data_IF_300050130552
#
_entry.id   IF_300050130552
#
_cell.length_a   1.000
_cell.length_b   1.000
_cell.length_c   1.000
_cell.angle_alpha   90.00
_cell.angle_beta   90.00
_cell.angle_gamma   90.00
#
_symmetry.space_group_name_H-M   'P 1'
#
loop_
_entity.id
_entity.type
_entity.pdbx_description
1 polymer ?
#
# COMPACT_ATOMS: atom_id res chain seq x y z
N UNK A 1 8.26 2.31 13.55
CA UNK A 1 8.77 3.77 13.07
C UNK A 1 10.36 2.78 12.84
N UNK A 2 11.27 2.12 13.49
CA UNK A 2 12.16 1.44 12.93
C UNK A 2 12.38 0.29 12.19
N UNK A 3 11.50 -0.49 11.82
CA UNK A 3 10.54 -1.31 10.81
C UNK A 3 10.48 -1.51 10.13
N UNK A 4 10.06 -0.14 9.87
CA UNK A 4 9.62 0.62 8.49
C UNK A 4 10.75 1.00 7.60
N UNK A 5 11.19 2.11 8.78
CA UNK A 5 12.51 2.34 7.88
C UNK A 5 13.93 1.14 7.81
N UNK A 6 13.61 0.33 8.31
CA UNK A 6 14.39 -1.06 7.34
C UNK A 6 14.30 -2.01 6.61
N UNK A 7 12.43 -1.99 6.69
CA UNK A 7 11.95 -2.24 5.12
C UNK A 7 12.37 -1.05 4.03
N UNK A 8 12.56 -0.13 4.66
CA UNK A 8 12.79 1.15 3.29
C UNK A 8 13.88 0.99 2.79
N UNK A 9 15.09 -0.06 3.89
CA UNK A 9 16.38 0.15 3.12
C UNK A 9 16.87 -1.02 2.80
N UNK A 10 15.86 -1.76 2.24
CA UNK A 10 15.70 -2.95 1.52
C UNK A 10 16.87 -4.69 2.62
N UNK A 11 16.51 -4.01 3.77
CA UNK A 11 16.70 -4.90 4.75
C UNK A 11 15.83 -5.76 5.60
N UNK A 12 14.98 -6.46 5.07
CA UNK A 12 13.61 -7.27 5.61
C UNK A 12 14.12 -8.45 6.95
N UNK A 13 15.28 -9.05 6.79
CA UNK A 13 15.48 -10.05 7.24
C UNK A 13 15.89 -9.21 9.08
N UNK A 14 16.47 -7.83 8.92
CA UNK A 14 16.50 -7.02 10.02
C UNK A 14 15.45 -6.08 10.71
N UNK A 15 14.45 -5.97 9.63
CA UNK A 15 13.10 -5.78 10.17
C UNK A 15 12.04 -6.28 11.57
N UNK A 16 12.24 -7.59 10.62
CA UNK A 16 11.21 -8.59 11.12
C UNK A 16 11.63 -8.70 13.37
N UNK A 17 12.48 -8.75 13.83
CA UNK A 17 12.48 -9.11 15.65
C UNK A 17 12.20 -7.80 15.75
N UNK A 18 12.45 -6.60 15.44
CA UNK A 18 11.70 -5.39 15.82
C UNK A 18 10.26 -4.79 15.40
N UNK A 19 9.62 -5.52 14.43
CA UNK A 19 8.14 -5.52 13.78
C UNK A 19 7.28 -6.72 14.96
N UNK A 20 8.33 -7.63 15.33
CA UNK A 20 7.73 -8.97 16.32
C UNK A 20 7.23 -8.41 17.99
N UNK A 21 8.48 -7.85 18.40
CA UNK A 21 8.96 -7.27 19.68
C UNK A 21 7.96 -5.93 19.96
N UNK A 22 7.83 -4.92 18.72
CA UNK A 22 6.49 -4.03 18.52
C UNK A 22 5.13 -4.67 18.78
N UNK A 23 4.82 -5.69 18.11
CA UNK A 23 3.48 -6.52 18.30
C UNK A 23 3.35 -6.94 19.86
N UNK A 24 4.53 -7.82 20.04
CA UNK A 24 4.40 -8.08 21.74
C UNK A 24 3.99 -7.00 22.78
N UNK A 25 4.64 -5.64 22.47
CA UNK A 25 4.86 -4.79 23.49
C UNK A 25 3.12 -4.36 23.04
N UNK A 26 2.78 -3.94 21.98
CA UNK A 26 1.24 -3.15 22.07
C UNK A 26 0.63 -4.31 22.45
N UNK A 27 0.12 -5.30 22.48
CA UNK A 27 -0.40 -6.22 23.11
C UNK A 27 -0.44 -6.77 24.82
N UNK A 28 0.73 -6.25 25.29
CA UNK A 28 0.64 -5.88 26.65
C UNK A 28 0.37 -4.97 27.27
N UNK A 29 -0.18 -3.88 26.16
CA UNK A 29 -0.36 -2.70 27.04
C UNK A 29 -1.65 -2.13 25.60
N UNK A 30 -2.35 -3.41 25.60
CA UNK A 30 -4.07 -3.11 24.88
C UNK A 30 -4.30 -1.95 23.86
N UNK A 31 -2.95 -1.78 22.62
CA UNK A 31 -2.93 -1.04 22.10
C UNK A 31 -2.77 -1.38 20.63
N UNK A 32 -4.39 -1.94 20.62
CA UNK A 32 -4.73 -2.66 19.45
C UNK A 32 -4.83 -2.09 17.74
N UNK A 33 -4.54 -0.59 17.55
CA UNK A 33 -4.76 0.35 16.38
C UNK A 33 -3.39 0.11 16.08
N UNK A 34 -2.33 0.08 17.29
CA UNK A 34 -0.90 0.40 16.57
C UNK A 34 -0.33 -1.33 16.54
N UNK A 35 -1.04 -2.28 17.50
CA UNK A 35 -0.62 -3.42 17.06
C UNK A 35 -0.61 -3.69 15.49
N UNK A 36 -2.32 -3.43 14.90
CA UNK A 36 -2.63 -3.77 13.30
C UNK A 36 -1.37 -3.42 12.50
N UNK A 37 -1.18 -1.62 12.45
CA UNK A 37 -0.26 -0.96 12.12
C UNK A 37 1.20 -1.82 12.25
N UNK A 38 1.84 -2.26 12.89
CA UNK A 38 2.82 -3.09 13.30
C UNK A 38 2.86 -4.65 12.60
N UNK A 39 1.28 -5.01 12.65
CA UNK A 39 1.06 -6.01 11.80
C UNK A 39 1.46 -6.30 10.23
N UNK A 40 0.83 -4.60 9.86
CA UNK A 40 0.92 -4.58 8.34
C UNK A 40 2.25 -4.58 8.28
N UNK A 41 3.22 -3.75 8.98
CA UNK A 41 4.81 -3.70 8.45
C UNK A 41 5.01 -4.92 8.41
N UNK A 42 4.83 -5.94 9.76
CA UNK A 42 5.52 -7.35 9.52
C UNK A 42 5.15 -7.87 8.17
N UNK A 43 3.51 -7.85 7.94
CA UNK A 43 3.33 -8.37 6.76
C UNK A 43 3.95 -8.14 5.03
N UNK A 44 3.96 -6.45 5.18
CA UNK A 44 5.06 -5.91 4.21
C UNK A 44 6.94 -6.39 4.35
N UNK A 45 7.00 -6.38 5.32
CA UNK A 45 8.57 -7.50 5.41
C UNK A 45 8.36 -9.08 5.17
N UNK A 46 7.73 -9.63 5.15
CA UNK A 46 7.26 -10.65 5.23
C UNK A 46 7.12 -10.84 3.50
N UNK A 47 6.57 -9.75 2.65
CA UNK A 47 6.33 -10.05 1.08
C UNK A 47 7.91 -9.66 0.64
N UNK A 48 8.70 -8.51 1.28
CA UNK A 48 10.18 -8.38 0.43
C UNK A 48 10.50 -9.43 0.83
N UNK A 49 10.78 -10.64 1.88
CA UNK A 49 11.40 -11.76 1.46
C UNK A 49 11.23 -12.57 0.76
N UNK A 50 10.01 -12.67 -0.44
CA UNK A 50 9.57 -13.32 -1.68
C UNK A 50 8.26 -13.30 -1.91
N UNK A 51 7.87 -13.32 -3.02
CA UNK A 51 6.87 -14.06 -3.43
C UNK A 51 6.40 -15.46 -2.75
N UNK A 52 7.03 -16.58 -2.58
CA UNK A 52 6.60 -17.56 -1.98
C UNK A 52 5.65 -16.87 -0.35
N UNK A 53 5.85 -15.75 0.33
CA UNK A 53 5.47 -15.21 1.46
C UNK A 53 4.10 -14.35 1.00
N UNK A 54 3.65 -14.25 0.09
CA UNK A 54 2.76 -13.18 -0.19
C UNK A 54 1.17 -13.83 0.41
N UNK A 55 1.10 -15.29 0.43
CA UNK A 55 -0.47 -15.76 0.73
C UNK A 55 -0.26 -15.60 2.25
N UNK A 56 0.90 -15.62 3.06
CA UNK A 56 1.07 -15.49 4.61
C UNK A 56 0.82 -14.19 4.80
N UNK A 57 1.31 -13.52 4.12
CA UNK A 57 1.47 -12.14 4.68
C UNK A 57 0.16 -11.30 4.59
N UNK A 58 -0.73 -11.49 3.13
CA UNK A 58 -1.98 -11.54 3.00
C UNK A 58 -2.90 -12.22 4.29
N UNK A 59 -2.41 -13.46 4.89
CA UNK A 59 -3.38 -13.53 5.98
C UNK A 59 -3.32 -13.26 7.25
N UNK A 60 -2.13 -12.37 7.38
CA UNK A 60 -1.90 -10.94 8.40
C UNK A 60 -2.55 -10.22 8.17
N UNK A 61 -2.77 -9.55 6.87
CA UNK A 61 -3.56 -8.52 6.83
C UNK A 61 -4.70 -8.65 7.06
N UNK A 62 -5.45 -9.85 6.55
CA UNK A 62 -6.30 -9.61 6.56
C UNK A 62 -7.18 -10.04 8.55
N UNK A 63 -5.83 -10.28 8.90
CA UNK A 63 -6.55 -10.36 10.56
C UNK A 63 -6.47 -9.15 10.49
N UNK A 64 -5.92 -8.29 10.43
CA UNK A 64 -5.37 -6.42 10.97
C UNK A 64 -6.36 -5.85 10.57
N UNK A 65 -6.89 -5.66 9.20
CA UNK A 65 -7.76 -5.48 8.26
C UNK A 65 -9.02 -4.68 9.16
N UNK A 66 -9.80 -5.26 9.82
CA UNK A 66 -11.22 -5.02 10.64
C UNK A 66 -10.62 -3.70 11.84
N UNK A 67 -9.38 -3.86 11.98
CA UNK A 67 -9.40 -3.06 13.39
C UNK A 67 -8.34 -1.40 12.37
N UNK A 68 -8.00 -1.95 11.28
CA UNK A 68 -7.36 -0.63 10.50
C UNK A 68 -8.22 0.17 9.42
N UNK A 69 -9.09 -0.71 8.80
CA UNK A 69 -10.12 0.28 8.25
C UNK A 69 -11.08 0.77 9.19
N UNK A 70 -11.54 -0.06 10.78
CA UNK A 70 -12.47 0.94 11.38
C UNK A 70 -11.98 1.91 12.17
N UNK A 71 -10.82 2.13 12.20
CA UNK A 71 -9.77 2.79 13.55
C UNK A 71 -8.41 3.50 12.93
N UNK A 72 -8.08 2.92 12.01
CA UNK A 72 -6.98 3.30 11.07
C UNK A 72 -7.02 5.47 10.41
N UNK A 73 -6.26 5.85 10.44
CA UNK A 73 -6.34 7.22 9.37
C UNK A 73 -6.37 6.59 8.10
N UNK A 74 -6.31 7.33 7.03
CA UNK A 74 -6.53 7.47 5.47
C UNK A 74 -5.02 6.92 5.40
N UNK A 75 -3.94 7.45 5.59
CA UNK A 75 -2.62 6.90 5.07
C UNK A 75 -2.28 5.40 5.55
N UNK A 76 -2.61 5.31 6.90
CA UNK A 76 -2.59 3.39 7.04
C UNK A 76 -4.13 2.27 6.39
N UNK A 77 -5.17 3.01 5.91
CA UNK A 77 -5.65 2.73 5.31
C UNK A 77 -5.17 2.35 3.82
N UNK A 78 -5.01 3.50 3.26
CA UNK A 78 -4.53 3.14 1.87
C UNK A 78 -3.31 2.66 1.93
N UNK A 79 -2.60 2.75 2.81
CA UNK A 79 -1.23 1.44 2.66
C UNK A 79 -1.53 0.21 2.65
N UNK A 80 -2.61 -0.23 3.62
CA UNK A 80 -3.26 -1.70 3.93
C UNK A 80 -3.59 -2.35 2.57
N UNK A 81 -4.30 -1.02 1.76
CA UNK A 81 -4.82 -1.32 0.48
C UNK A 81 -3.86 -2.29 -0.56
N UNK A 82 -3.15 -0.72 -0.54
CA UNK A 82 -1.86 -1.41 -1.69
C UNK A 82 -0.76 -2.42 -1.35
N UNK A 83 -0.95 -2.57 0.02
CA UNK A 83 -0.26 -3.64 0.78
C UNK A 83 -1.14 -4.87 -0.05
N UNK A 84 -2.63 -4.89 0.00
CA UNK A 84 -3.51 -6.38 -0.26
C UNK A 84 -3.07 -5.96 -2.01
N UNK A 85 -3.07 -5.61 -2.48
CA UNK A 85 -3.04 -5.60 -4.11
C UNK A 85 -1.77 -5.56 -4.32
N UNK A 86 -0.58 -5.68 -3.95
CA UNK A 86 0.45 -5.99 -4.12
C UNK A 86 1.10 -7.53 -3.52
N UNK A 87 0.33 -8.18 -2.49
CA UNK A 87 0.16 -9.75 -2.04
C UNK A 87 -0.23 -10.44 -3.40
N UNK A 88 -1.57 -9.85 -4.22
CA UNK A 88 -1.85 -10.16 -5.36
C UNK A 88 -1.44 -10.27 -6.33
N UNK A 89 -0.47 -9.53 -6.71
CA UNK A 89 0.21 -9.40 -7.75
C UNK A 89 1.45 -9.64 -7.91
N UNK A 90 1.75 -10.22 -6.76
CA UNK A 90 3.13 -11.34 -6.52
C UNK A 90 3.35 -12.36 -6.29
N UNK A 91 1.20 -13.28 -6.27
CA UNK A 91 0.88 -14.50 -6.06
C UNK A 91 1.39 -14.89 -7.23
N UNK A 92 2.34 -15.81 -7.86
CA UNK A 92 2.25 -16.86 -9.14
C UNK A 92 0.95 -17.26 -9.40
N UNK A 93 0.01 -17.81 -8.29
CA UNK A 93 -1.09 -18.38 -8.90
C UNK A 93 -2.49 -17.41 -8.74
N UNK A 94 -2.09 -15.93 -9.11
CA UNK A 94 -2.83 -15.24 -9.03
C UNK A 94 -3.05 -15.05 -10.13
N UNK A 95 -4.10 -14.84 -11.15
CA UNK A 95 -4.63 -14.55 -12.46
C UNK A 95 -5.55 -12.98 -12.50
N UNK A 96 -4.55 -12.33 -12.90
CA UNK A 96 -5.08 -10.87 -13.17
C UNK A 96 -6.22 -11.02 -13.83
N UNK A 97 -6.57 -11.60 -15.06
CA UNK A 97 -7.66 -11.79 -15.70
C UNK A 97 -9.01 -12.37 -15.31
N UNK A 98 -8.81 -12.40 -13.82
CA UNK A 98 -9.57 -13.18 -13.20
C UNK A 98 -10.56 -12.70 -11.94
N UNK A 99 -9.39 -11.45 -11.29
CA UNK A 99 -9.40 -11.41 -10.10
C UNK A 99 -9.33 -9.83 -9.99
N UNK A 100 -9.09 -9.28 -10.83
CA UNK A 100 -8.44 -7.80 -11.85
C UNK A 100 -9.55 -7.06 -10.76
N UNK A 101 -10.80 -7.30 -10.34
CA UNK A 101 -11.75 -6.28 -10.00
C UNK A 101 -11.59 -5.88 -8.29
N UNK A 102 -11.01 -7.20 -7.71
CA UNK A 102 -10.74 -6.89 -6.00
C UNK A 102 -9.31 -5.93 -6.14
N UNK A 103 -8.25 -6.12 -6.92
CA UNK A 103 -6.75 -5.75 -6.80
C UNK A 103 -7.39 -3.87 -7.49
N UNK A 104 -7.96 -4.08 -8.26
CA UNK A 104 -8.83 -2.15 -8.66
C UNK A 104 -9.36 -1.65 -7.48
N UNK A 105 -10.23 -2.32 -7.35
CA UNK A 105 -11.33 -1.96 -5.59
C UNK A 105 -10.35 -0.96 -5.19
N UNK A 106 -9.43 -2.13 -4.49
CA UNK A 106 -8.50 -1.86 -3.23
C UNK A 106 -7.51 -0.62 -3.96
N UNK A 107 -7.01 -0.35 -5.03
CA UNK A 107 -6.13 0.67 -5.23
C UNK A 107 -7.00 1.68 -5.90
N UNK A 108 -8.15 1.86 -5.79
CA UNK A 108 -9.27 3.01 -6.35
C UNK A 108 -9.37 3.25 -4.80
N UNK A 109 -9.79 2.48 -3.77
CA UNK A 109 -9.76 3.15 -2.58
C UNK A 109 -8.45 4.04 -1.96
N UNK A 110 -7.63 2.99 -2.26
CA UNK A 110 -6.17 3.65 -1.69
C UNK A 110 -6.08 5.12 -2.27
N UNK A 111 -6.04 4.89 -3.79
CA UNK A 111 -5.94 6.87 -4.76
C UNK A 111 -6.81 7.67 -4.17
N UNK A 112 -8.13 7.49 -3.68
CA UNK A 112 -9.18 8.53 -3.21
C UNK A 112 -8.80 8.74 -1.62
N UNK A 113 -8.28 7.95 -1.08
CA UNK A 113 -7.68 8.28 0.45
C UNK A 113 -6.30 9.20 -0.01
N UNK A 114 -5.55 8.28 -0.86
CA UNK A 114 -4.15 9.87 -0.81
C UNK A 114 -3.97 10.73 -1.63
N UNK A 115 -5.45 10.79 -2.66
CA UNK A 115 -5.45 11.91 -2.94
C UNK A 115 -6.10 13.06 -2.09
N UNK A 116 -6.94 12.63 -1.54
CA UNK A 116 -7.19 13.57 -0.28
C UNK A 116 -6.36 14.03 0.55
N UNK A 117 -4.90 13.24 1.43
CA UNK A 117 -4.69 13.61 1.97
C UNK A 117 -3.28 14.03 1.05
N UNK A 118 -3.35 14.24 0.10
CA UNK A 118 -1.97 15.43 -0.91
C UNK A 118 -0.90 14.22 -0.82
N UNK A 119 -0.81 13.12 -0.34
CA UNK A 119 0.21 12.08 -0.19
C UNK A 119 0.62 11.33 -1.36
N UNK A 120 1.10 12.33 -2.36
CA UNK A 120 1.23 12.34 -3.67
C UNK A 120 2.69 10.90 -4.14
N UNK A 121 3.84 10.72 -2.93
CA UNK A 121 4.49 9.17 -3.20
C UNK A 121 3.69 8.10 -3.41
N UNK A 122 2.43 8.17 -2.49
CA UNK A 122 2.26 6.80 -1.87
C UNK A 122 1.05 6.45 -2.92
N UNK A 123 0.29 7.97 -3.39
CA UNK A 123 -0.39 8.16 -5.03
C UNK A 123 -0.23 7.76 -6.15
N UNK A 124 0.97 7.99 -6.35
CA UNK A 124 1.62 7.79 -7.53
C UNK A 124 1.78 6.49 -7.97
N UNK A 125 2.35 5.52 -6.60
CA UNK A 125 2.67 4.05 -6.46
C UNK A 125 1.01 3.48 -6.88
N UNK A 126 0.35 3.63 -6.29
CA UNK A 126 -1.39 3.68 -6.16
C UNK A 126 -1.75 3.60 -8.02
N UNK A 127 -1.30 4.78 -8.47
CA UNK A 127 -1.66 5.19 -9.90
C UNK A 127 -0.65 4.02 -11.14
N UNK A 128 0.45 3.84 -10.24
CA UNK A 128 1.64 2.79 -10.98
C UNK A 128 0.97 1.42 -11.38
N UNK A 129 0.42 0.92 -9.99
CA UNK A 129 0.07 -0.37 -9.82
C UNK A 129 -1.45 -0.73 -10.90
N UNK A 130 -1.97 0.60 -10.86
CA UNK A 130 -3.16 0.40 -12.20
C UNK A 130 -3.22 0.11 -13.36
N UNK A 131 -1.98 1.01 -13.42
CA UNK A 131 -1.98 1.25 -15.10
C UNK A 131 -0.97 -0.02 -14.85
N UNK A 132 -0.27 -0.64 -14.43
CA UNK A 132 0.02 -2.31 -14.55
C UNK A 132 -0.85 -3.00 -14.82
N UNK A 133 -1.94 -3.04 -13.92
CA UNK A 133 -3.04 -4.11 -14.08
C UNK A 133 -4.02 -3.88 -15.23
N UNK A 134 -4.01 -2.86 -15.62
CA UNK A 134 -5.18 -2.20 -17.04
C UNK A 134 -3.95 -2.47 -17.86
N UNK A 135 -2.64 -2.08 -18.22
CA UNK A 135 -2.05 -3.37 -19.31
C UNK A 135 -2.34 -4.60 -19.45
N UNK A 136 -1.75 -5.15 -18.49
CA UNK A 136 -2.01 -6.67 -18.58
C UNK A 136 -3.66 -7.30 -19.22
N UNK A 137 -4.58 -6.45 -18.70
CA UNK A 137 -5.99 -6.33 -19.21
C UNK A 137 -6.35 -6.23 -20.34
N UNK A 138 -5.28 -4.85 -21.52
CA UNK A 138 -5.41 -5.15 -22.27
C UNK A 138 -6.21 -3.73 -22.57
N UNK A 139 -6.58 -2.88 -21.36
CA UNK A 139 -7.50 -1.73 -21.13
C UNK A 139 -7.27 -0.72 -21.28
N UNK A 140 -6.51 -0.22 -23.03
CA UNK A 140 -5.19 0.94 -23.08
C UNK A 140 -6.20 2.14 -22.74
N UNK A 141 -7.33 2.68 -22.71
CA UNK A 141 -7.89 4.15 -22.11
C UNK A 141 -7.40 4.10 -20.42
N UNK A 142 -7.98 3.03 -19.87
CA UNK A 142 -7.85 2.82 -18.49
C UNK A 142 -6.45 2.99 -17.78
N UNK A 143 -5.61 2.51 -18.62
CA UNK A 143 -4.12 2.61 -18.50
C UNK A 143 -3.50 4.19 -18.60
N UNK A 144 -3.81 4.48 -19.71
CA UNK A 144 -3.46 5.56 -20.33
C UNK A 144 -4.01 6.97 -19.20
N UNK A 145 -5.21 6.70 -18.68
CA UNK A 145 -5.63 7.88 -17.14
C UNK A 145 -4.94 7.43 -16.69
N UNK A 146 -4.55 6.09 -15.83
CA UNK A 146 -3.82 6.11 -14.84
C UNK A 146 -2.57 6.46 -14.76
N UNK A 147 -1.62 6.54 -16.20
CA UNK A 147 -0.65 6.79 -16.11
C UNK A 147 -0.36 8.21 -16.06
N UNK A 148 -1.60 9.36 -16.61
CA UNK A 148 -1.95 10.61 -16.24
C UNK A 148 -1.75 10.97 -15.40
N UNK A 149 -2.36 10.39 -14.40
CA UNK A 149 -2.76 10.71 -12.67
C UNK A 149 -1.16 10.23 -12.33
N UNK A 150 -0.33 9.28 -12.60
CA UNK A 150 0.49 8.81 -12.37
C UNK A 150 1.09 9.76 -12.16
N UNK A 151 1.64 10.79 -12.96
CA UNK A 151 2.54 11.60 -14.12
C UNK A 151 2.35 13.18 -13.09
N UNK A 152 0.76 12.91 -12.78
CA UNK A 152 0.32 14.68 -12.38
C UNK A 152 1.33 14.43 -10.85
N UNK A 153 1.00 13.32 -10.06
CA UNK A 153 1.39 12.97 -8.62
C UNK A 153 3.06 13.35 -8.59
N UNK A 154 3.66 12.58 -9.85
CA UNK A 154 5.31 12.85 -9.68
C UNK A 154 5.86 13.88 -9.91
N UNK A 155 5.05 15.09 -10.64
CA UNK A 155 4.80 16.27 -11.18
C UNK A 155 4.98 16.92 -9.67
N UNK A 156 3.81 16.79 -9.21
CA UNK A 156 3.68 17.82 -7.78
C UNK A 156 4.50 17.56 -6.67
N UNK A 157 5.41 16.40 -6.24
CA UNK A 157 6.18 15.99 -5.52
C UNK A 157 7.98 16.61 -6.40
N UNK A 158 8.00 16.89 -7.70
CA UNK A 158 8.94 17.43 -8.10
C UNK A 158 9.22 18.82 -8.15
N UNK A 159 7.75 19.29 -7.95
CA UNK A 159 7.67 20.80 -8.20
C UNK A 159 6.55 21.27 -6.77
N UNK A 160 6.91 21.35 -5.50
CA UNK A 160 5.87 21.68 -4.65
C UNK A 160 5.06 22.63 -4.45
N UNK A 161 5.44 23.98 -5.89
CA UNK A 161 5.47 25.00 -6.03
C UNK A 161 4.02 26.04 -6.34
N UNK A 162 3.74 24.87 -7.64
CA UNK A 162 3.23 24.79 -8.81
C UNK A 162 1.52 25.01 -8.24
N UNK A 163 0.94 24.96 -7.07
CA UNK A 163 -0.22 25.07 -7.00
C UNK A 163 -0.59 26.14 -6.09
N UNK A 164 0.09 27.20 -6.23
CA UNK A 164 -0.83 28.61 -5.81
C UNK A 164 -2.00 29.59 -6.85
N UNK A 165 -3.02 28.72 -6.70
CA UNK A 165 -3.70 29.33 -7.84
C UNK A 165 -4.02 30.67 -7.78
N UNK A 166 -3.40 32.01 -8.45
CA UNK A 166 -3.45 32.88 -9.00
C UNK A 166 -4.56 33.70 -8.40
N UNK A 167 -4.82 34.48 -7.16
CA UNK A 167 -6.11 34.98 -7.38
C UNK A 167 -5.79 36.55 -7.63
N UNK A 168 -6.51 36.80 -8.89
CA UNK A 168 -6.67 37.71 -9.65
C UNK A 168 -7.93 38.48 -8.98
#
# INVERSE_FOLDING_TARGET
>A
MHAFLLNKSGNAVLGLPYALASISFCQSFNLDLLKASATLTLAELWLGLGSNHAKRALDLLHGAFPMILGHGGLELRARAYIFEANCYLSDPSFSVSTDSDTVLDSLRQASDELQALEYHELAAEAFYLMAMVYDKLGRLEEREEAATLFKKHITALENPQDEEPNMA
#
